data_IF_838347845267
#
_entry.id   IF_838347845267
#
_cell.length_a   1.000
_cell.length_b   1.000
_cell.length_c   1.000
_cell.angle_alpha   90.00
_cell.angle_beta   90.00
_cell.angle_gamma   90.00
#
_symmetry.space_group_name_H-M   'P 1'
#
loop_
_entity.id
_entity.type
_entity.pdbx_description
1 polymer ?
#
# COMPACT_ATOMS: atom_id res chain seq x y z
N UNK A 1 -7.55 18.00 -15.79
CA UNK A 1 -6.58 16.78 -16.16
C UNK A 1 -6.21 16.10 -14.80
N UNK A 2 -7.14 14.68 -14.65
CA UNK A 2 -6.73 14.07 -13.45
C UNK A 2 -5.59 13.68 -13.53
N UNK A 3 -4.99 13.47 -12.08
CA UNK A 3 -3.41 13.27 -11.52
C UNK A 3 -3.50 12.05 -11.73
N UNK A 4 -2.13 11.10 -12.33
CA UNK A 4 -2.20 9.89 -12.56
C UNK A 4 -2.03 9.37 -11.12
N UNK A 5 -2.70 8.06 -10.66
CA UNK A 5 -2.66 7.50 -9.33
C UNK A 5 -2.55 6.00 -9.35
N UNK A 6 -1.76 5.55 -8.63
CA UNK A 6 -0.96 4.22 -8.33
C UNK A 6 -1.74 4.31 -6.60
N UNK A 7 -1.79 2.67 -6.64
CA UNK A 7 -1.50 2.30 -5.50
C UNK A 7 -0.87 1.04 -5.28
N UNK A 8 -0.19 0.80 -4.26
CA UNK A 8 1.11 -0.48 -4.52
C UNK A 8 1.39 -1.23 -2.80
N UNK A 9 1.09 -1.82 -3.01
CA UNK A 9 1.70 -2.69 -1.52
C UNK A 9 3.13 -3.27 -1.62
N UNK A 10 3.52 -3.05 -0.24
CA UNK A 10 4.51 -3.74 -0.32
C UNK A 10 4.62 -4.95 0.75
N UNK A 11 4.76 -6.23 -0.37
CA UNK A 11 4.95 -7.41 1.05
C UNK A 11 6.01 -7.74 1.21
N UNK A 12 6.42 -8.17 2.29
CA UNK A 12 7.84 -8.48 2.65
C UNK A 12 7.67 -9.24 3.83
N UNK A 13 8.67 -10.18 4.07
CA UNK A 13 9.01 -11.17 5.26
C UNK A 13 9.36 -10.24 6.61
N UNK A 14 9.27 -10.46 7.94
CA UNK A 14 10.21 -9.60 8.84
C UNK A 14 11.27 -9.51 8.35
N UNK A 15 12.18 -8.66 8.73
CA UNK A 15 13.47 -8.20 8.74
C UNK A 15 14.19 -8.18 7.12
N UNK A 16 13.13 -8.25 5.84
CA UNK A 16 13.58 -8.48 4.37
C UNK A 16 13.73 -6.56 4.32
N UNK A 17 13.56 -6.16 5.51
CA UNK A 17 13.85 -4.28 4.87
C UNK A 17 12.79 -3.69 4.36
N UNK A 18 11.50 -3.50 4.58
CA UNK A 18 10.80 -3.36 4.44
C UNK A 18 10.61 -1.52 4.32
N UNK A 19 10.70 -1.27 5.91
CA UNK A 19 10.83 0.00 6.78
C UNK A 19 11.55 0.69 5.95
N UNK A 20 12.91 0.26 5.62
CA UNK A 20 14.22 0.86 5.29
C UNK A 20 14.22 1.02 3.77
N UNK A 21 13.32 0.25 3.08
CA UNK A 21 12.93 0.69 1.59
C UNK A 21 12.13 1.42 1.51
N UNK A 22 11.11 1.87 2.19
CA UNK A 22 9.87 2.99 2.44
C UNK A 22 10.53 4.28 2.74
N UNK A 23 11.59 4.13 4.23
CA UNK A 23 12.05 5.17 4.04
C UNK A 23 12.81 6.15 3.21
N UNK A 24 14.08 5.17 2.43
CA UNK A 24 14.70 5.64 1.20
C UNK A 24 13.64 6.40 0.30
N UNK A 25 12.49 5.99 -0.25
CA UNK A 25 11.58 6.40 -1.00
C UNK A 25 11.13 8.16 -0.43
N UNK A 26 10.51 7.68 0.78
CA UNK A 26 10.07 8.94 1.41
C UNK A 26 11.72 10.23 1.46
N UNK A 27 12.62 9.72 1.64
CA UNK A 27 13.57 10.64 2.03
C UNK A 27 14.14 11.26 0.37
N UNK A 28 13.87 10.36 -1.05
CA UNK A 28 14.71 10.61 -1.86
C UNK A 28 13.07 11.43 -2.63
N UNK A 29 11.93 11.71 -2.39
CA UNK A 29 10.75 11.66 -2.78
C UNK A 29 10.32 13.58 -2.22
N UNK A 30 11.26 13.87 -1.20
CA UNK A 30 11.51 14.98 -0.52
C UNK A 30 10.35 15.14 0.50
N UNK A 31 9.90 13.98 1.12
CA UNK A 31 8.71 14.02 1.73
C UNK A 31 9.18 13.84 3.43
N UNK A 32 10.74 13.48 3.54
CA UNK A 32 10.78 13.16 4.88
C UNK A 32 12.31 14.44 5.04
N UNK A 33 12.91 15.38 5.88
CA UNK A 33 13.82 15.83 6.50
C UNK A 33 15.16 15.08 6.22
N UNK A 34 16.15 14.75 5.94
CA UNK A 34 17.03 14.04 5.77
C UNK A 34 17.67 13.66 7.21
N UNK A 35 17.12 14.68 8.33
CA UNK A 35 17.52 14.65 9.60
C UNK A 35 17.07 14.12 10.70
N UNK A 36 15.96 13.15 10.12
CA UNK A 36 14.82 12.88 11.10
C UNK A 36 14.87 11.54 10.81
N UNK A 37 16.31 10.86 10.23
CA UNK A 37 15.59 9.05 9.30
C UNK A 37 16.61 8.01 10.03
N UNK A 38 15.41 7.55 11.06
CA UNK A 38 15.63 6.64 11.68
C UNK A 38 14.54 5.85 11.72
N UNK A 39 14.13 4.91 11.17
CA UNK A 39 12.39 4.18 11.09
C UNK A 39 11.52 5.46 11.70
N UNK A 40 11.48 6.11 10.15
CA UNK A 40 10.13 6.98 10.64
C UNK A 40 9.08 6.09 10.48
N UNK A 41 8.66 5.09 9.65
CA UNK A 41 7.33 4.54 9.66
C UNK A 41 7.27 3.43 11.10
N UNK A 42 8.24 3.05 12.05
CA UNK A 42 8.03 2.24 13.10
C UNK A 42 8.33 3.68 14.00
N UNK A 43 7.09 4.32 14.26
CA UNK A 43 6.33 4.91 15.24
C UNK A 43 5.80 4.63 16.55
N UNK A 44 5.53 3.28 16.35
CA UNK A 44 5.04 2.72 18.16
C UNK A 44 5.99 2.17 18.65
N UNK A 45 6.15 2.56 19.77
CA UNK A 45 7.63 2.24 20.85
C UNK A 45 7.34 0.41 20.80
N UNK A 46 6.31 -0.25 20.53
CA UNK A 46 6.49 -1.55 20.63
C UNK A 46 6.44 -2.46 18.98
N UNK A 47 6.81 -2.08 18.13
CA UNK A 47 7.09 -2.00 16.87
C UNK A 47 8.93 -1.73 16.81
N UNK A 48 8.95 -0.39 17.26
CA UNK A 48 10.51 0.04 17.33
C UNK A 48 11.18 -1.50 18.38
N UNK A 49 10.63 -1.88 19.15
CA UNK A 49 11.24 -2.70 20.35
C UNK A 49 11.45 -3.77 19.41
N UNK A 50 9.98 -4.63 19.36
CA UNK A 50 10.55 -5.84 18.36
C UNK A 50 10.96 -6.09 16.81
N UNK A 51 10.84 -4.77 16.10
CA UNK A 51 11.39 -4.71 14.69
C UNK A 51 10.51 -5.18 13.86
N UNK A 52 9.18 -5.01 14.24
CA UNK A 52 8.16 -5.90 13.39
C UNK A 52 6.91 -4.46 13.06
N UNK A 53 6.93 -4.57 12.37
CA UNK A 53 5.12 -3.75 11.61
C UNK A 53 3.88 -4.47 12.37
N UNK A 54 3.25 -3.79 13.07
CA UNK A 54 1.58 -4.63 13.99
C UNK A 54 0.94 -3.72 13.36
N UNK A 55 0.95 -2.59 12.94
CA UNK A 55 -0.51 -1.64 12.40
C UNK A 55 0.27 -1.53 10.61
N UNK A 56 -0.62 -1.67 9.81
CA UNK A 56 -0.53 -1.48 8.60
C UNK A 56 -0.42 0.31 8.54
N UNK A 57 0.45 0.98 7.54
CA UNK A 57 0.46 2.53 7.45
C UNK A 57 0.41 2.77 6.24
N UNK A 58 -0.27 3.09 6.28
CA UNK A 58 -0.34 4.13 4.40
C UNK A 58 0.50 5.54 4.13
N UNK A 59 1.29 5.63 3.08
CA UNK A 59 2.22 7.49 2.74
C UNK A 59 1.38 7.17 1.44
N UNK A 60 2.11 8.39 1.32
CA UNK A 60 2.18 8.85 -0.44
C UNK A 60 3.07 9.44 -0.73
N UNK A 61 3.45 9.65 -2.02
CA UNK A 61 5.07 10.23 -2.43
C UNK A 61 4.09 10.62 -3.98
N UNK A 62 4.80 12.27 -4.19
CA UNK A 62 3.95 12.73 -5.42
C UNK A 62 5.78 12.47 -6.13
N UNK A 63 5.40 11.79 -7.34
CA UNK A 63 7.25 11.98 -8.04
C UNK A 63 6.29 12.18 -9.86
N UNK A 64 7.67 12.95 -10.05
CA UNK A 64 7.47 13.55 -11.40
C UNK A 64 8.84 12.62 -11.98
N UNK A 65 8.54 11.81 -13.06
CA UNK A 65 9.10 11.17 -13.86
C UNK A 65 9.58 11.78 -14.94
N UNK A 66 11.13 11.40 -15.15
CA UNK A 66 11.96 12.12 -16.18
C UNK A 66 11.75 11.48 -17.81
N UNK A 67 10.86 10.15 -17.89
CA UNK A 67 10.94 9.98 -19.03
C UNK A 67 9.93 9.48 -18.77
N UNK A 68 9.05 8.07 -19.74
CA UNK A 68 7.83 6.99 -20.08
C UNK A 68 6.57 7.74 -20.02
N UNK A 69 5.46 6.98 -20.04
CA UNK A 69 4.53 7.87 -20.68
C UNK A 69 3.51 9.09 -19.89
N UNK A 70 4.61 9.17 -18.25
CA UNK A 70 4.35 10.30 -17.30
C UNK A 70 4.97 11.23 -17.41
N UNK A 71 6.12 11.59 -18.56
CA UNK A 71 7.26 12.19 -17.98
C UNK A 71 6.41 13.35 -18.07
N UNK A 72 7.41 14.15 -16.75
CA UNK A 72 7.01 15.42 -16.64
C UNK A 72 5.61 15.67 -15.74
N UNK A 73 4.81 15.05 -15.57
CA UNK A 73 3.80 15.15 -14.99
C UNK A 73 3.72 14.31 -13.51
N UNK A 74 3.19 15.29 -12.73
CA UNK A 74 3.36 14.62 -11.32
C UNK A 74 2.22 13.67 -11.28
N UNK A 75 2.80 12.13 -10.99
CA UNK A 75 1.80 10.95 -10.60
C UNK A 75 2.21 11.28 -9.01
N UNK A 76 0.80 10.49 -8.52
CA UNK A 76 0.32 10.36 -7.21
C UNK A 76 0.69 8.64 -7.04
N UNK A 77 1.29 8.27 -5.74
CA UNK A 77 1.79 7.15 -5.61
C UNK A 77 1.57 6.66 -4.04
N UNK A 78 0.62 5.80 -4.04
CA UNK A 78 0.25 5.42 -2.21
C UNK A 78 0.89 3.88 -2.66
N UNK A 79 1.70 4.22 -1.06
CA UNK A 79 2.14 3.24 -0.29
C UNK A 79 1.73 2.41 0.35
N UNK A 80 0.96 1.07 0.34
CA UNK A 80 0.73 0.32 1.57
C UNK A 80 1.65 -0.77 2.55
N UNK A 81 1.95 -0.27 3.40
CA UNK A 81 2.62 -0.83 4.38
C UNK A 81 1.58 -2.52 4.33
N UNK A 82 1.90 -3.53 4.46
CA UNK A 82 1.41 -4.38 5.18
C UNK A 82 2.30 -5.23 6.06
N UNK A 83 1.32 -5.47 7.32
CA UNK A 83 2.29 -6.39 8.26
C UNK A 83 2.86 -7.72 7.83
N UNK A 84 4.35 -8.15 8.27
CA UNK A 84 4.68 -9.23 7.94
C UNK A 84 4.50 -10.22 8.68
N UNK A 85 3.68 -10.75 9.57
CA UNK A 85 3.01 -11.41 10.18
C UNK A 85 1.96 -12.28 9.79
N UNK A 86 1.96 -14.00 9.54
CA UNK A 86 0.82 -14.65 9.25
C UNK A 86 -0.40 -14.43 10.38
N UNK A 87 -0.12 -14.07 11.51
CA UNK A 87 -1.23 -13.76 12.68
C UNK A 87 -2.02 -12.85 12.06
N UNK A 88 -1.70 -11.38 10.98
CA UNK A 88 -2.63 -10.17 10.69
C UNK A 88 -3.26 -11.09 9.55
N UNK A 89 -3.20 -12.09 9.03
CA UNK A 89 -4.16 -12.03 8.17
C UNK A 89 -5.38 -11.55 7.12
N UNK A 90 -5.80 -11.57 8.14
CA UNK A 90 -7.42 -10.57 7.33
C UNK A 90 -7.16 -9.16 8.01
N UNK A 91 -6.20 -7.87 8.41
CA UNK A 91 -5.53 -7.18 8.23
C UNK A 91 -4.47 -6.85 6.48
N UNK A 92 -3.44 -7.86 6.52
CA UNK A 92 -3.03 -7.83 5.35
C UNK A 92 -4.16 -7.95 4.09
N UNK A 93 -5.11 -8.82 4.05
CA UNK A 93 -6.38 -9.14 2.90
C UNK A 93 -7.04 -7.44 2.66
N UNK A 94 -7.27 -6.63 3.69
CA UNK A 94 -7.85 -5.60 3.63
C UNK A 94 -7.34 -4.47 3.20
N UNK A 95 -5.70 -4.52 3.53
CA UNK A 95 -4.86 -3.59 3.07
C UNK A 95 -4.67 -4.08 1.87
N UNK A 96 -4.08 -4.83 1.37
CA UNK A 96 -4.33 -5.52 -0.16
C UNK A 96 -5.17 -5.38 -0.92
N UNK A 97 -6.79 -4.86 -0.56
CA UNK A 97 -7.81 -4.73 -1.74
C UNK A 97 -7.84 -3.37 -1.92
N UNK A 98 -6.70 -2.56 -1.10
CA UNK A 98 -6.53 -1.02 -1.70
C UNK A 98 -5.86 -1.11 -2.71
N UNK A 99 -4.98 -1.77 -2.88
CA UNK A 99 -3.93 -1.79 -4.26
C UNK A 99 -4.22 -2.11 -5.22
N UNK A 100 -3.56 -2.15 -6.12
CA UNK A 100 -3.93 -2.34 -7.89
C UNK A 100 -2.10 -2.89 -7.88
N UNK A 101 -1.24 -2.95 -7.38
CA UNK A 101 0.08 -3.79 -7.39
C UNK A 101 0.82 -4.18 -5.88
N UNK A 102 1.58 -4.96 -6.26
CA UNK A 102 2.40 -5.02 -5.21
C UNK A 102 4.01 -5.23 -5.38
N UNK A 103 4.84 -4.93 -4.41
CA UNK A 103 6.26 -5.17 -4.28
C UNK A 103 6.44 -6.61 -3.65
N UNK A 104 7.36 -7.25 -3.99
CA UNK A 104 7.30 -8.40 -3.05
C UNK A 104 8.80 -8.42 -3.31
N UNK A 105 9.39 -7.72 -1.64
CA UNK A 105 10.31 -7.82 -1.35
C UNK A 105 10.98 -9.12 -0.59
N UNK A 106 11.82 -9.23 -1.10
CA UNK A 106 13.06 -10.68 -0.60
C UNK A 106 14.28 -9.70 -0.58
N UNK A 107 14.96 -10.45 0.81
CA UNK A 107 16.38 -10.66 1.02
C UNK A 107 17.21 -11.73 0.08
N UNK A 108 18.62 -10.87 0.23
CA UNK A 108 19.17 -11.91 -1.21
C UNK A 108 19.84 -12.52 -0.98
N UNK A 109 19.80 -12.31 0.88
CA UNK A 109 20.50 -13.91 1.56
C UNK A 109 19.67 -15.34 1.99
N UNK A 110 18.25 -14.46 2.71
CA UNK A 110 17.47 -15.57 3.15
C UNK A 110 16.30 -16.35 2.31
N UNK A 111 15.89 -15.68 0.91
CA UNK A 111 15.51 -15.93 0.15
C UNK A 111 13.60 -15.68 0.43
N UNK A 112 12.69 -16.46 -0.20
CA UNK A 112 11.50 -16.30 -0.01
C UNK A 112 10.77 -17.18 1.48
N UNK A 113 10.12 -16.61 2.52
CA UNK A 113 10.23 -16.86 3.06
C UNK A 113 8.23 -17.70 3.74
N UNK A 114 8.38 -18.63 4.16
CA UNK A 114 7.37 -19.54 3.92
C UNK A 114 5.66 -18.14 4.76
N UNK A 115 6.04 -17.33 5.22
CA UNK A 115 5.06 -16.19 5.79
C UNK A 115 4.71 -15.78 4.33
N UNK A 116 5.61 -15.52 3.18
CA UNK A 116 5.91 -14.67 2.37
C UNK A 116 4.95 -15.87 0.95
N UNK A 117 4.60 -16.57 1.34
CA UNK A 117 3.58 -17.50 0.18
C UNK A 117 2.21 -16.80 0.77
N UNK A 118 2.06 -17.33 2.13
CA UNK A 118 0.52 -16.89 2.51
C UNK A 118 -0.16 -15.70 1.81
N UNK A 119 0.73 -14.28 1.97
CA UNK A 119 0.72 -12.89 1.82
C UNK A 119 0.51 -12.79 0.37
N UNK A 120 1.71 -13.60 -0.85
CA UNK A 120 1.79 -13.35 -1.84
C UNK A 120 0.54 -14.56 -2.89
N UNK A 121 -0.18 -15.71 -1.78
CA UNK A 121 -1.29 -15.73 -2.75
C UNK A 121 -2.58 -14.89 -2.78
N UNK A 122 -2.29 -14.56 -1.54
CA UNK A 122 -4.07 -13.67 -1.41
C UNK A 122 -3.56 -12.12 -2.27
N UNK A 123 -2.51 -11.64 -2.50
CA UNK A 123 -2.28 -10.79 -3.66
C UNK A 123 -2.74 -11.44 -4.98
N UNK A 124 -1.94 -12.51 -5.57
CA UNK A 124 -2.13 -13.31 -6.79
C UNK A 124 -3.67 -13.90 -6.46
N UNK A 125 -4.46 -13.65 -5.61
CA UNK A 125 -5.75 -14.52 -5.88
C UNK A 125 -6.65 -12.98 -6.11
N UNK A 126 -6.37 -11.72 -5.67
CA UNK A 126 -6.28 -10.47 -5.90
C UNK A 126 -6.65 -9.83 -7.29
N UNK A 127 -5.53 -10.32 -8.12
CA UNK A 127 -5.18 -9.95 -9.27
C UNK A 127 -4.11 -8.65 -9.06
N UNK A 128 -3.78 -8.52 -7.93
CA UNK A 128 -2.73 -7.31 -8.29
C UNK A 128 -1.15 -7.79 -8.79
N UNK A 129 -0.80 -6.79 -9.51
CA UNK A 129 0.30 -7.18 -10.16
C UNK A 129 1.61 -6.84 -9.67
N UNK A 130 2.67 -8.28 -9.87
CA UNK A 130 3.78 -8.09 -8.80
C UNK A 130 4.30 -7.65 -9.80
N UNK A 131 5.76 -6.98 -8.49
CA UNK A 131 7.15 -6.35 -8.82
C UNK A 131 8.18 -7.07 -7.70
N UNK A 132 8.98 -7.58 -8.34
CA UNK A 132 9.68 -8.23 -7.52
C UNK A 132 11.17 -7.34 -7.01
N UNK A 133 11.38 -7.18 -6.06
CA UNK A 133 12.58 -6.61 -5.56
C UNK A 133 13.70 -7.04 -4.56
N UNK A 134 14.31 -7.77 -4.80
CA UNK A 134 15.64 -8.44 -4.18
C UNK A 134 16.39 -7.23 -3.39
N UNK A 135 16.25 -7.18 -2.01
CA UNK A 135 16.66 -6.20 -1.29
C UNK A 135 18.38 -7.05 -0.56
N UNK A 136 18.59 -5.80 -0.11
CA UNK A 136 20.06 -6.05 0.59
C UNK A 136 21.27 -6.43 -0.11
N UNK A 137 20.91 -6.47 -1.13
CA UNK A 137 22.30 -6.73 -2.04
C UNK A 137 23.50 -6.03 -2.03
N UNK A 138 23.26 -5.33 -0.73
CA UNK A 138 25.07 -4.62 -0.18
C UNK A 138 25.54 -5.60 0.62
N UNK A 139 25.09 -6.74 0.78
CA UNK A 139 25.56 -7.96 2.03
C UNK A 139 26.84 -8.63 1.05
N UNK A 140 27.90 -8.97 1.88
CA UNK A 140 28.80 -9.73 1.18
C UNK A 140 28.58 -11.01 0.77
N UNK A 141 27.51 -11.56 1.57
CA UNK A 141 26.52 -12.90 1.56
C UNK A 141 25.47 -12.82 0.74
N UNK A 142 25.39 -11.44 0.02
CA UNK A 142 24.17 -11.38 -1.22
C UNK A 142 24.24 -12.97 -1.93
N UNK A 143 22.96 -13.57 -2.68
CA UNK A 143 22.74 -14.52 -3.88
C UNK A 143 22.00 -14.15 -4.71
N UNK A 144 21.75 -12.86 -5.34
CA UNK A 144 20.51 -12.44 -6.00
C UNK A 144 19.75 -13.46 -6.98
N UNK A 145 20.92 -13.65 -7.79
CA UNK A 145 20.39 -15.14 -8.93
C UNK A 145 19.61 -16.23 -8.48
N UNK A 146 20.40 -16.83 -6.94
CA UNK A 146 19.54 -17.85 -6.49
C UNK A 146 18.59 -17.51 -5.85
N UNK A 147 18.19 -16.55 -5.39
CA UNK A 147 16.98 -15.92 -4.85
C UNK A 147 16.00 -15.67 -6.04
N UNK A 148 16.16 -15.09 -7.20
CA UNK A 148 15.63 -14.74 -7.94
C UNK A 148 14.58 -16.08 -8.41
N UNK A 149 15.28 -17.36 -8.12
CA UNK A 149 15.28 -18.59 -8.65
C UNK A 149 14.11 -19.35 -7.89
N UNK A 150 14.46 -19.20 -6.62
CA UNK A 150 13.53 -19.52 -5.67
C UNK A 150 12.42 -18.54 -5.65
N UNK A 151 12.05 -17.15 -6.03
CA UNK A 151 11.31 -16.83 -6.00
C UNK A 151 10.45 -16.83 -7.08
N UNK A 152 10.81 -17.67 -8.27
CA UNK A 152 10.23 -17.91 -9.66
C UNK A 152 9.73 -19.56 -9.21
N UNK A 153 10.23 -20.35 -8.65
CA UNK A 153 10.05 -21.56 -8.15
C UNK A 153 8.96 -21.43 -7.12
N UNK A 154 8.78 -20.97 -6.48
CA UNK A 154 7.47 -20.38 -5.29
C UNK A 154 6.31 -20.47 -6.34
N UNK A 155 6.85 -19.26 -7.39
CA UNK A 155 5.21 -18.84 -8.25
C UNK A 155 4.55 -19.72 -8.97
N UNK A 156 5.04 -21.01 -9.47
CA UNK A 156 5.16 -21.88 -9.97
C UNK A 156 4.27 -22.78 -9.49
N UNK A 157 5.72 -23.14 -8.13
CA UNK A 157 4.45 -23.94 -7.41
C UNK A 157 2.99 -23.82 -6.74
N UNK A 158 2.86 -22.24 -6.71
CA UNK A 158 1.13 -21.60 -6.62
C UNK A 158 0.42 -21.60 -7.49
N UNK A 159 0.91 -22.21 -8.91
CA UNK A 159 0.21 -22.52 -9.90
C UNK A 159 0.15 -20.94 -10.79
N UNK A 160 0.98 -19.71 -10.50
CA UNK A 160 1.04 -18.70 -10.94
C UNK A 160 0.75 -18.71 -12.86
N UNK A 161 -0.10 -17.90 -13.41
CA UNK A 161 -0.11 -17.87 -15.08
C UNK A 161 1.57 -16.88 -15.62
N UNK A 162 1.20 -17.09 -16.91
CA UNK A 162 2.42 -16.79 -17.67
C UNK A 162 2.98 -15.37 -17.53
N UNK A 163 1.06 -14.68 -17.49
CA UNK A 163 1.67 -13.08 -16.92
C UNK A 163 2.22 -12.47 -15.60
N UNK A 164 1.81 -13.22 -14.79
CA UNK A 164 2.34 -13.34 -13.43
C UNK A 164 3.85 -13.83 -13.67
N UNK A 165 4.33 -14.59 -14.08
CA UNK A 165 5.38 -15.29 -14.36
C UNK A 165 6.52 -14.54 -14.99
N UNK A 166 5.95 -13.33 -15.53
CA UNK A 166 6.74 -12.37 -16.68
C UNK A 166 6.75 -11.07 -15.90
N UNK A 167 6.91 -11.35 -14.01
CA UNK A 167 7.19 -10.21 -13.51
C UNK A 167 8.85 -9.23 -13.52
N UNK A 168 8.54 -8.14 -13.70
CA UNK A 168 10.11 -7.23 -13.52
C UNK A 168 10.56 -7.52 -12.01
N UNK A 169 12.10 -7.28 -12.15
CA UNK A 169 12.92 -7.95 -11.30
C UNK A 169 14.03 -6.46 -11.31
N UNK A 170 13.35 -6.02 -10.05
CA UNK A 170 14.58 -5.10 -9.49
C UNK A 170 15.71 -5.39 -7.94
N UNK A 171 16.90 -5.37 -8.46
CA UNK A 171 17.91 -5.32 -7.06
C UNK A 171 17.91 -3.81 -6.55
N UNK A 172 17.76 -3.90 -5.16
CA UNK A 172 18.13 -2.82 -4.44
C UNK A 172 19.37 -3.06 -2.70
N UNK A 173 19.52 -1.51 -2.44
CA UNK A 173 19.34 -1.80 -0.98
C UNK A 173 18.76 -0.45 -0.31
N UNK A 174 17.88 -0.94 0.20
CA UNK A 174 17.21 0.01 1.43
C UNK A 174 17.81 1.00 1.88
N UNK A 175 19.01 -0.31 2.42
CA UNK A 175 19.99 0.85 3.64
C UNK A 175 20.66 1.47 3.16
N UNK A 176 21.41 1.47 1.84
CA UNK A 176 22.46 2.85 1.21
C UNK A 176 21.31 3.31 -0.22
N UNK A 177 19.92 2.83 0.32
CA UNK A 177 19.00 4.34 -0.47
C UNK A 177 18.81 3.78 -2.50
N UNK A 178 19.21 2.43 -2.71
CA UNK A 178 19.37 2.47 -4.49
C UNK A 178 18.68 1.51 -4.76
N UNK A 179 18.17 1.78 -5.88
CA UNK A 179 17.77 0.22 -6.70
C UNK A 179 17.80 0.42 -8.01
N UNK A 180 18.06 -1.10 -8.87
CA UNK A 180 18.74 -0.90 -10.70
C UNK A 180 17.78 -2.42 -10.48
N UNK A 181 18.11 -2.53 -12.68
CA UNK A 181 18.42 -3.69 -12.95
C UNK A 181 19.17 -4.61 -13.13
N UNK A 182 20.25 -4.12 -12.06
CA UNK A 182 21.26 -5.07 -11.82
C UNK A 182 21.74 -4.79 -10.16
N UNK A 183 22.62 -5.86 -10.06
CA UNK A 183 22.90 -5.52 -8.61
C UNK A 183 24.32 -4.44 -8.57
N UNK A 184 24.60 -4.13 -10.01
CA UNK A 184 25.78 -3.38 -9.49
C UNK A 184 25.49 -1.72 -10.13
N UNK A 185 23.82 -1.90 -10.55
CA UNK A 185 23.63 -0.48 -10.90
C UNK A 185 22.71 0.17 -9.93
N UNK A 186 23.38 0.91 -8.94
CA UNK A 186 23.16 1.62 -8.13
C UNK A 186 23.32 3.12 -8.03
N UNK A 187 23.32 3.63 -8.90
CA UNK A 187 23.60 5.54 -8.85
C UNK A 187 22.74 5.95 -9.09
N UNK A 188 21.50 4.77 -9.48
CA UNK A 188 19.70 6.28 -9.30
C UNK A 188 19.03 6.29 -8.63
N UNK A 189 19.50 5.96 -7.26
CA UNK A 189 18.15 6.32 -5.94
C UNK A 189 17.50 5.13 -6.27
N UNK A 190 16.01 4.99 -5.53
CA UNK A 190 15.24 4.72 -5.77
C UNK A 190 14.02 5.35 -6.99
N UNK A 191 14.74 5.89 -7.76
CA UNK A 191 13.94 6.26 -9.10
C UNK A 191 13.13 4.95 -10.02
N UNK A 192 14.18 3.85 -9.86
CA UNK A 192 14.03 3.04 -10.69
C UNK A 192 12.72 2.03 -10.28
N UNK A 193 12.50 2.33 -9.29
CA UNK A 193 11.37 1.50 -8.36
C UNK A 193 9.97 2.03 -8.38
N UNK A 194 10.06 3.64 -9.10
CA UNK A 194 9.40 4.33 -8.25
C UNK A 194 8.89 4.49 -10.29
N UNK A 195 9.21 4.36 -11.34
CA UNK A 195 9.23 3.78 -12.73
C UNK A 195 8.36 3.15 -13.31
N UNK A 196 8.79 1.58 -12.08
CA UNK A 196 8.57 0.43 -12.46
C UNK A 196 6.92 0.41 -11.66
N UNK A 197 6.73 1.43 -10.78
CA UNK A 197 5.37 0.95 -10.22
C UNK A 197 4.24 1.71 -11.61
N UNK A 198 5.06 2.19 -11.92
CA UNK A 198 4.34 3.08 -13.53
C UNK A 198 4.11 2.26 -14.43
N UNK A 199 4.86 1.88 -14.65
CA UNK A 199 5.36 0.96 -15.99
C UNK A 199 4.16 -0.59 -15.83
N UNK A 200 4.04 -0.67 -14.66
CA UNK A 200 3.40 -2.15 -14.35
C UNK A 200 2.32 -2.24 -13.57
N UNK A 201 2.14 -1.12 -12.40
CA UNK A 201 1.32 -1.23 -11.87
C UNK A 201 -0.12 -0.35 -12.27
N UNK A 202 -1.53 -1.07 -12.75
CA UNK A 202 -2.51 -0.26 -13.35
C UNK A 202 -3.26 1.02 -12.70
N UNK A 203 -3.43 2.15 -13.22
CA UNK A 203 -4.23 2.82 -12.70
C UNK A 203 -5.55 2.35 -11.84
N UNK A 204 -5.76 2.87 -10.84
CA UNK A 204 -6.96 2.10 -10.10
C UNK A 204 -8.42 2.20 -11.04
N UNK A 205 -9.04 0.64 -10.72
CA UNK A 205 -10.22 0.93 -11.43
C UNK A 205 -11.23 1.11 -10.60
N UNK A 206 -12.19 2.58 -10.92
CA UNK A 206 -12.82 3.29 -10.48
C UNK A 206 -13.87 4.28 -10.97
N UNK A 207 -15.00 4.33 -10.59
CA UNK A 207 -16.27 5.20 -11.21
C UNK A 207 -16.18 6.54 -10.38
N UNK A 208 -15.43 7.74 -11.24
CA UNK A 208 -15.54 9.00 -10.28
C UNK A 208 -16.33 10.01 -10.62
N UNK A 209 -17.66 9.34 -11.55
CA UNK A 209 -18.95 9.86 -12.05
C UNK A 209 -20.09 9.76 -10.85
N UNK A 210 -19.61 8.12 -10.67
CA UNK A 210 -20.83 7.47 -9.83
C UNK A 210 -21.00 7.75 -8.63
N UNK A 211 -21.93 7.36 -8.00
CA UNK A 211 -22.49 7.73 -6.66
C UNK A 211 -21.46 7.21 -5.62
N UNK A 212 -21.14 8.18 -4.61
CA UNK A 212 -20.10 7.47 -3.16
C UNK A 212 -20.24 6.14 -2.74
N UNK A 213 -19.51 5.63 -3.09
CA UNK A 213 -18.84 4.44 -2.35
C UNK A 213 -17.68 3.88 -1.86
N UNK A 214 -17.17 3.43 -0.18
CA UNK A 214 -16.22 3.49 0.16
C UNK A 214 -16.42 2.28 1.20
N UNK A 215 -15.40 1.03 1.09
CA UNK A 215 -14.95 0.12 1.73
C UNK A 215 -14.11 1.25 3.24
N UNK A 216 -14.63 0.82 4.22
CA UNK A 216 -13.78 0.59 5.25
C UNK A 216 -13.13 -0.32 5.81
N UNK A 217 -11.54 -0.27 5.10
CA UNK A 217 -10.81 -1.27 5.49
C UNK A 217 -9.56 -1.40 6.52
N UNK A 218 -9.51 -0.07 7.28
CA UNK A 218 -8.72 0.31 8.78
C UNK A 218 -9.68 1.45 9.36
N UNK A 219 -9.10 1.29 10.48
CA UNK A 219 -9.71 2.77 11.23
C UNK A 219 -8.61 3.51 12.23
N UNK A 220 -8.06 4.52 12.11
CA UNK A 220 -7.22 5.50 12.71
C UNK A 220 -7.88 5.90 14.32
N UNK A 221 -7.05 6.41 14.76
CA UNK A 221 -8.27 6.74 16.36
C UNK A 221 -7.60 8.50 16.71
N UNK A 222 -8.27 9.67 17.00
CA UNK A 222 -7.69 10.47 17.03
C UNK A 222 -8.68 11.28 18.86
N UNK A 223 -7.84 11.20 19.67
CA UNK A 223 -8.62 11.84 20.61
C UNK A 223 -9.44 12.51 20.99
N UNK A 224 -9.30 13.25 20.00
CA UNK A 224 -10.33 14.65 19.77
C UNK A 224 -11.79 14.52 18.86
N UNK A 225 -11.25 13.42 17.66
CA UNK A 225 -12.41 13.47 16.77
C UNK A 225 -13.33 11.91 16.60
N UNK A 226 -12.97 11.13 17.46
CA UNK A 226 -12.76 9.88 17.93
C UNK A 226 -12.29 8.73 16.91
N UNK A 227 -13.24 7.62 15.96
CA UNK A 227 -12.99 7.04 15.46
C UNK A 227 -12.45 7.57 13.80
N UNK A 228 -12.10 6.89 12.98
CA UNK A 228 -11.35 7.95 11.55
C UNK A 228 -11.49 6.69 10.73
N UNK A 229 -12.50 6.17 10.00
CA UNK A 229 -12.21 5.16 9.23
C UNK A 229 -11.20 5.83 7.74
N UNK A 230 -10.44 4.62 7.21
CA UNK A 230 -10.02 4.70 6.13
C UNK A 230 -10.52 3.52 5.18
N UNK A 231 -10.06 4.13 3.97
CA UNK A 231 -10.00 2.89 2.87
C UNK A 231 -9.77 3.16 1.37
N UNK A 232 -10.34 3.01 0.40
CA UNK A 232 -10.26 3.55 -0.90
C UNK A 232 -11.45 3.80 -1.21
N UNK A 233 -11.63 4.94 -2.36
CA UNK A 233 -12.80 5.53 -2.78
C UNK A 233 -13.19 4.50 -3.58
N UNK A 234 -13.94 3.62 -4.05
CA UNK A 234 -14.39 2.79 -5.05
C UNK A 234 -15.01 3.41 -6.19
N UNK A 235 -16.10 4.55 -6.06
CA UNK A 235 -16.73 5.07 -6.72
C UNK A 235 -17.07 6.48 -5.93
N UNK A 236 -17.35 7.21 -7.81
CA UNK A 236 -17.65 8.95 -6.68
C UNK A 236 -16.80 10.12 -6.28
N UNK A 237 -16.86 10.66 -5.50
CA UNK A 237 -16.00 11.44 -4.16
C UNK A 237 -16.48 12.26 -2.78
N UNK A 238 -15.81 11.82 -2.26
CA UNK A 238 -15.78 12.25 -0.61
C UNK A 238 -15.51 13.95 -0.29
N UNK A 239 -16.33 14.23 0.43
CA UNK A 239 -16.25 15.90 0.62
C UNK A 239 -16.69 16.50 1.72
N UNK A 240 -15.72 17.10 2.22
CA UNK A 240 -16.27 17.68 3.92
C UNK A 240 -18.14 18.03 3.70
N UNK A 241 -18.54 18.38 4.97
CA UNK A 241 -19.86 19.12 4.91
C UNK A 241 -20.90 18.04 3.98
N UNK A 242 -20.36 16.98 3.29
CA UNK A 242 -21.55 15.86 2.78
C UNK A 242 -22.39 14.95 4.07
N UNK A 243 -23.53 14.67 3.99
CA UNK A 243 -23.90 13.61 4.39
C UNK A 243 -23.98 12.56 3.55
N UNK A 244 -23.78 11.25 4.59
CA UNK A 244 -23.51 9.98 3.78
C UNK A 244 -24.38 9.45 4.56
N UNK A 245 -24.83 7.84 3.87
CA UNK A 245 -25.12 6.55 4.45
C UNK A 245 -24.29 5.43 4.80
N UNK A 246 -24.11 4.79 5.54
CA UNK A 246 -23.26 3.87 6.31
C UNK A 246 -23.80 2.24 6.44
N UNK A 247 -23.78 1.32 5.83
CA UNK A 247 -23.99 0.31 5.47
C UNK A 247 -23.15 -0.51 5.99
N UNK A 248 -23.69 -0.65 7.29
CA UNK A 248 -23.60 -1.80 8.73
C UNK A 248 -24.06 -2.81 8.75
N UNK A 249 -23.10 -3.83 9.13
CA UNK A 249 -23.70 -5.27 9.74
C UNK A 249 -25.18 -5.58 10.53
N UNK A 250 -25.15 -4.09 11.66
CA UNK A 250 -26.80 -3.88 12.41
C UNK A 250 -27.68 -2.97 11.22
N UNK A 251 -27.39 -2.73 10.16
CA UNK A 251 -28.20 -2.01 8.96
C UNK A 251 -27.89 -0.53 8.68
N UNK A 252 -28.86 0.21 7.76
CA UNK A 252 -28.21 1.43 7.47
C UNK A 252 -28.26 2.53 8.57
N UNK A 253 -27.26 3.23 8.81
CA UNK A 253 -26.60 4.66 9.58
C UNK A 253 -26.63 5.79 8.57
N UNK A 254 -26.55 7.09 9.34
CA UNK A 254 -26.32 8.23 8.83
C UNK A 254 -25.05 9.12 9.72
N UNK A 255 -24.55 9.45 9.01
CA UNK A 255 -22.84 9.39 9.05
C UNK A 255 -22.82 11.32 8.31
N UNK A 256 -22.06 12.11 8.65
CA UNK A 256 -21.47 13.69 8.23
C UNK A 256 -20.32 13.55 8.60
N UNK A 257 -19.51 13.50 7.17
CA UNK A 257 -18.07 13.84 6.74
C UNK A 257 -17.68 15.36 7.30
N UNK A 258 -17.07 15.47 8.74
CA UNK A 258 -16.67 16.81 8.99
C UNK A 258 -15.31 16.90 7.97
N UNK A 259 -14.44 16.50 7.73
CA UNK A 259 -13.12 16.14 7.28
C UNK A 259 -12.55 15.05 6.37
N UNK A 260 -12.05 15.42 5.41
CA UNK A 260 -11.98 14.54 4.25
C UNK A 260 -9.77 14.19 4.49
N UNK A 261 -9.68 13.41 4.84
CA UNK A 261 -7.87 13.93 4.48
C UNK A 261 -7.03 12.75 3.93
N UNK A 262 -6.13 13.39 3.03
CA UNK A 262 -5.64 12.54 2.13
C UNK A 262 -4.21 12.65 2.87
N UNK A 263 -3.55 11.14 2.80
CA UNK A 263 -2.42 10.98 2.57
C UNK A 263 -0.98 11.13 2.04
N UNK A 264 -0.19 12.32 3.00
CA UNK A 264 0.90 13.12 2.24
C UNK A 264 2.36 12.74 2.96
N UNK A 265 3.21 12.51 2.17
CA UNK A 265 4.30 11.30 2.94
C UNK A 265 3.12 10.41 4.43
N UNK A 266 4.03 10.39 5.63
CA UNK A 266 3.45 9.96 6.47
C UNK A 266 2.67 10.16 7.53
N UNK A 267 2.29 11.86 7.00
CA UNK A 267 0.78 12.40 7.84
C UNK A 267 -0.15 12.01 6.43
N UNK A 268 -1.25 13.06 7.22
CA UNK A 268 -2.76 13.69 6.23
C UNK A 268 -2.71 15.11 6.66
N UNK A 269 -3.14 15.23 5.36
CA UNK A 269 -3.41 16.37 4.46
C UNK A 269 -4.66 16.84 4.72
N UNK A 270 -5.57 17.99 5.08
CA UNK A 270 -7.00 18.11 4.60
C UNK A 270 -7.17 18.93 3.18
N UNK A 271 -7.73 17.83 2.73
CA UNK A 271 -8.35 17.76 1.36
C UNK A 271 -9.66 18.51 1.05
N UNK A 272 -10.06 19.54 0.16
CA UNK A 272 -11.62 19.90 -0.14
C UNK A 272 -11.93 18.98 -1.10
N UNK A 273 -11.41 18.17 -1.48
CA UNK A 273 -12.29 16.49 -1.98
C UNK A 273 -11.60 15.48 -2.39
N UNK A 274 -11.59 14.23 -2.40
CA UNK A 274 -10.93 13.25 -2.72
C UNK A 274 -11.66 12.25 -3.49
N UNK A 275 -11.20 11.63 -4.78
CA UNK A 275 -11.83 11.09 -6.04
C UNK A 275 -11.60 10.02 -5.50
N UNK A 276 -12.47 9.12 -6.53
CA UNK A 276 -12.38 7.73 -6.59
C UNK A 276 -11.27 7.21 -7.22
N UNK A 277 -10.59 6.24 -6.43
CA UNK A 277 -9.19 5.48 -6.83
C UNK A 277 -8.36 5.92 -5.77
N UNK A 278 -8.44 7.25 -4.98
CA UNK A 278 -7.54 7.38 -3.76
C UNK A 278 -7.67 7.02 -2.54
N UNK A 279 -6.76 7.26 -1.41
CA UNK A 279 -6.96 6.62 -0.09
C UNK A 279 -7.52 8.02 0.25
N UNK A 280 -8.22 7.76 1.42
CA UNK A 280 -9.03 9.05 2.23
C UNK A 280 -9.22 8.13 3.99
N UNK A 281 -8.67 9.39 4.45
CA UNK A 281 -9.07 9.18 6.17
C UNK A 281 -10.40 9.89 5.95
N UNK A 282 -11.69 9.74 6.90
CA UNK A 282 -12.70 10.76 7.32
C UNK A 282 -12.94 10.85 8.62
N UNK A 283 -13.06 11.90 8.80
CA UNK A 283 -13.46 12.48 10.65
C UNK A 283 -14.76 13.04 10.09
N UNK A 284 -15.12 12.50 11.45
CA UNK A 284 -17.20 13.03 11.54
C UNK A 284 -17.81 12.03 11.89
N UNK A 285 -17.53 10.65 11.70
CA UNK A 285 -17.90 9.68 11.72
C UNK A 285 -17.47 8.25 12.56
N UNK A 286 -18.39 8.31 13.71
CA UNK A 286 -17.77 7.86 15.25
C UNK A 286 -18.21 6.05 14.91
N UNK A 287 -19.66 6.26 14.55
CA UNK A 287 -20.42 4.64 14.83
C UNK A 287 -20.41 4.02 13.62
N UNK A 288 -18.77 3.63 13.22
CA UNK A 288 -18.37 2.95 12.14
C UNK A 288 -17.57 1.61 12.26
N UNK A 289 -17.30 0.93 11.67
CA UNK A 289 -16.66 -0.56 11.90
C UNK A 289 -15.85 -0.60 10.87
N UNK A 290 -14.82 -1.51 10.77
CA UNK A 290 -14.39 -2.13 9.63
C UNK A 290 -14.97 -2.96 9.08
N UNK A 291 -15.13 -3.09 7.65
CA UNK A 291 -16.26 -3.74 6.58
C UNK A 291 -17.40 -3.50 6.06
N UNK A 292 -17.70 -1.87 6.91
CA UNK A 292 -19.16 -1.14 6.73
C UNK A 292 -18.51 0.15 5.55
N UNK A 293 -19.57 0.09 4.71
CA UNK A 293 -19.45 0.37 3.85
C UNK A 293 -20.33 1.96 3.50
N UNK A 294 -18.96 3.25 3.32
CA UNK A 294 -19.43 4.75 3.26
C UNK A 294 -19.74 5.04 1.62
N UNK A 295 -21.31 5.16 2.10
CA UNK A 295 -22.63 5.97 0.26
C UNK A 295 -23.26 7.21 0.41
N UNK A 296 -23.22 7.39 -1.08
CA UNK A 296 -24.26 8.66 -1.00
C UNK A 296 -25.35 8.54 -0.23
N UNK A 297 -26.61 9.46 -0.02
CA UNK A 297 -27.65 8.96 0.77
C UNK A 297 -28.83 8.66 -0.76
N UNK A 298 -28.93 7.76 -0.77
CA UNK A 298 -30.43 7.17 -1.47
C UNK A 298 -29.49 6.03 -2.68
N UNK A 299 -28.29 5.84 -2.17
CA UNK A 299 -27.14 4.82 -3.48
C UNK A 299 -26.48 3.90 -2.16
N UNK A 300 -27.67 3.59 -1.25
CA UNK A 300 -26.74 2.38 -0.42
C UNK A 300 -26.39 0.83 -0.63
N UNK A 301 -25.53 0.69 -1.08
CA UNK A 301 -24.96 -0.65 -1.90
C UNK A 301 -23.36 -0.66 -1.26
N UNK A 302 -23.60 -1.61 0.03
CA UNK A 302 -22.49 -1.92 0.76
C UNK A 302 -21.75 -2.94 -0.37
N UNK A 303 -20.77 -2.66 -0.37
CA UNK A 303 -19.34 -3.76 -0.54
C UNK A 303 -19.28 -5.35 0.43
N UNK A 304 -18.60 -6.04 -0.13
CA UNK A 304 -18.40 -7.20 0.28
C UNK A 304 -17.10 -7.26 1.32
N UNK A 305 -17.63 -7.47 2.52
CA UNK A 305 -16.95 -7.36 3.71
C UNK A 305 -15.58 -8.43 3.75
N UNK A 306 -14.07 -8.48 3.97
CA UNK A 306 -13.36 -8.97 4.23
C UNK A 306 -14.04 -9.71 5.67
N UNK A 307 -14.31 -11.12 5.44
CA UNK A 307 -14.05 -12.21 6.08
C UNK A 307 -13.01 -12.51 7.29
N UNK A 308 -12.60 -11.94 7.75
CA UNK A 308 -11.49 -12.54 9.03
C UNK A 308 -11.59 -13.78 9.26
N UNK A 309 -10.90 -15.17 8.91
CA UNK A 309 -10.85 -16.38 8.97
C UNK A 309 -10.30 -16.51 10.32
N UNK A 310 -11.39 -17.17 11.44
CA UNK A 310 -11.02 -17.23 12.90
C UNK A 310 -9.80 -17.93 12.66
N UNK A 311 -8.75 -17.60 13.96
CA UNK A 311 -7.07 -18.02 14.11
C UNK A 311 -8.22 -20.07 14.53
N UNK A 312 -7.73 -20.50 14.02
CA UNK A 312 -7.72 -22.18 14.58
C UNK A 312 -6.45 -22.41 15.23
#
# INVERSE_FOLDING_TARGET
MERPLRNVAIIAHVDHGKTTLVDAILAQTGVSSAKDATCVMDSNPLERERGITILAKNCAVDYVPESGHHAGQPVRINILDTPGHADFGGEVERVLRMADGAFLLVDAHEGPMPQTRFVLEKALGLGLRLVVVINKCDRPDADPDRVLNEVFDLLVAMGADDETLDFPVLYASGRDGWAGDSPEDNQRGVVPLLNQVLDRVPAPSCDPEGPLQLLVTNLDWSEYTGRIPVGRIERGVVKPGSDVSICAADGIKKGRVLKALRFAGLGKSEAAMVEAGDLVAIEGIDAIEIGDTICAIGEEEALDRVTVDEPT
#
